data_IF_267825750851
#
_entry.id   IF_267825750851
#
_cell.length_a   1.000
_cell.length_b   1.000
_cell.length_c   1.000
_cell.angle_alpha   90.00
_cell.angle_beta   90.00
_cell.angle_gamma   90.00
#
_symmetry.space_group_name_H-M   'P 1'
#
loop_
_entity.id
_entity.type
_entity.pdbx_description
1 polymer ?
#
# COMPACT_ATOMS: atom_id res chain seq x y z
N UNK A 1 16.62 9.35 -1.68
CA UNK A 1 16.33 9.83 -2.57
C UNK A 1 14.34 10.03 -2.17
N UNK A 2 13.92 11.10 -2.93
CA UNK A 2 12.36 11.00 -1.83
C UNK A 2 11.77 10.52 -3.16
N UNK A 3 10.62 9.31 -2.57
CA UNK A 3 9.49 9.06 -3.63
C UNK A 3 8.55 9.37 -3.50
N UNK A 4 7.86 9.51 -4.06
CA UNK A 4 6.02 9.81 -4.00
C UNK A 4 5.48 8.45 -4.43
N UNK A 5 4.73 8.19 -3.20
CA UNK A 5 4.13 6.53 -3.51
C UNK A 5 2.13 6.81 -3.31
N UNK A 6 1.31 6.70 -4.37
CA UNK A 6 -0.11 6.45 -4.47
C UNK A 6 -0.03 4.80 -3.65
N UNK A 7 -0.43 4.56 -2.77
CA UNK A 7 -0.74 3.40 -1.85
C UNK A 7 -2.77 3.38 -1.79
N UNK A 8 -2.75 2.25 -2.54
CA UNK A 8 -4.30 1.67 -2.53
C UNK A 8 -4.44 0.49 -1.33
N UNK A 9 -5.48 0.25 -1.04
CA UNK A 9 -5.34 -0.90 -0.28
C UNK A 9 -7.20 -1.04 0.30
N UNK A 10 -7.63 -2.27 0.14
CA UNK A 10 -9.06 -3.17 0.68
C UNK A 10 -8.74 -3.81 1.90
N UNK A 11 -9.15 -3.11 2.71
CA UNK A 11 -9.85 -3.65 4.11
C UNK A 11 -10.61 -5.11 4.11
N UNK A 12 -11.04 -6.07 4.56
CA UNK A 12 -11.94 -6.82 5.46
C UNK A 12 -12.63 -6.26 6.30
N UNK A 13 -14.07 -5.57 5.61
CA UNK A 13 -15.22 -5.24 6.99
C UNK A 13 -15.34 -6.23 7.98
N UNK A 14 -14.81 -6.82 8.77
CA UNK A 14 -14.79 -7.58 10.04
C UNK A 14 -14.68 -6.59 11.39
N UNK A 15 -14.48 -7.80 12.54
CA UNK A 15 -14.51 -7.00 13.81
C UNK A 15 -13.25 -6.15 14.71
N UNK A 16 -12.35 -6.45 13.52
CA UNK A 16 -11.40 -6.05 13.83
C UNK A 16 -10.71 -4.52 12.90
N UNK A 17 -11.49 -4.38 11.71
CA UNK A 17 -11.54 -3.19 10.43
C UNK A 17 -11.21 -2.14 11.28
N UNK A 18 -11.45 -1.69 12.21
CA UNK A 18 -10.65 -0.39 12.41
C UNK A 18 -9.15 -0.67 12.87
N UNK A 19 -9.23 -1.17 14.09
CA UNK A 19 -7.87 -1.66 14.50
C UNK A 19 -6.77 -1.73 13.04
N UNK A 20 -7.21 -2.68 12.21
CA UNK A 20 -6.10 -2.44 10.91
C UNK A 20 -6.28 -1.26 10.28
N UNK A 21 -7.12 -0.71 10.01
CA UNK A 21 -7.24 0.70 9.14
C UNK A 21 -5.91 1.31 10.43
N UNK A 22 -6.32 2.01 11.41
CA UNK A 22 -5.59 2.96 12.41
C UNK A 22 -4.28 2.52 12.35
N UNK A 23 -3.62 1.06 12.23
CA UNK A 23 -2.37 0.87 12.62
C UNK A 23 -2.27 0.94 10.67
N UNK A 24 -2.56 0.78 9.82
CA UNK A 24 -2.41 1.66 8.22
C UNK A 24 -2.01 2.95 8.52
N UNK A 25 -2.96 3.93 8.92
CA UNK A 25 -2.79 4.89 8.99
C UNK A 25 -1.65 5.71 9.70
N UNK A 26 -1.13 4.75 11.39
CA UNK A 26 -0.13 5.06 11.81
C UNK A 26 0.66 4.97 11.08
N UNK A 27 1.44 4.06 10.44
CA UNK A 27 2.59 3.75 9.43
C UNK A 27 1.98 4.91 8.19
N UNK A 28 0.93 5.28 7.74
CA UNK A 28 1.58 6.14 6.19
C UNK A 28 1.97 7.27 6.62
N UNK A 29 1.81 7.69 7.89
CA UNK A 29 1.69 9.16 8.45
C UNK A 29 2.81 9.56 8.96
N UNK A 30 3.91 8.08 9.39
CA UNK A 30 4.96 7.75 10.22
C UNK A 30 6.21 8.68 9.41
N UNK A 31 6.35 8.68 8.54
CA UNK A 31 7.59 9.23 7.75
C UNK A 31 6.73 10.40 6.75
N UNK A 32 7.49 11.52 6.49
CA UNK A 32 6.93 12.61 5.26
C UNK A 32 5.96 12.85 5.34
N UNK A 33 5.43 13.09 4.34
CA UNK A 33 4.11 13.94 3.82
C UNK A 33 3.51 12.94 3.54
N UNK A 34 1.49 13.07 4.02
CA UNK A 34 0.84 12.23 3.54
C UNK A 34 -0.21 12.89 3.44
N UNK A 35 -1.09 13.11 2.30
CA UNK A 35 -2.90 13.48 1.81
C UNK A 35 -3.36 12.36 2.08
N UNK A 36 -4.50 11.61 2.64
CA UNK A 36 -5.69 10.85 2.89
C UNK A 36 -6.75 11.21 3.29
N UNK A 37 -7.58 12.10 2.19
CA UNK A 37 -9.29 12.28 2.03
C UNK A 37 -10.06 11.31 1.45
N UNK A 38 -9.22 10.25 1.17
CA UNK A 38 -10.18 9.52 0.91
C UNK A 38 -9.83 7.85 1.56
N UNK A 39 -10.98 6.78 1.58
CA UNK A 39 -11.00 5.82 2.63
C UNK A 39 -10.39 4.63 2.25
N UNK A 40 -9.66 4.94 1.01
CA UNK A 40 -9.18 3.48 0.32
C UNK A 40 -7.67 3.84 -0.09
N UNK A 41 -7.38 5.26 0.10
CA UNK A 41 -6.41 5.58 -0.86
C UNK A 41 -6.05 6.88 -0.01
N UNK A 42 -4.25 6.81 -0.29
CA UNK A 42 -3.43 7.98 0.36
C UNK A 42 -2.24 7.90 -0.76
N UNK A 43 -1.58 9.28 -0.36
CA UNK A 43 -0.91 9.99 -1.25
C UNK A 43 0.89 10.03 -0.50
N UNK A 44 1.80 9.75 -0.46
CA UNK A 44 3.13 9.52 0.48
C UNK A 44 3.80 10.09 -0.32
N UNK A 45 4.64 11.64 -0.02
CA UNK A 45 5.88 11.69 -0.09
C UNK A 45 6.88 11.25 1.44
N UNK A 46 7.66 10.32 1.07
CA UNK A 46 9.03 9.36 1.99
C UNK A 46 10.36 9.43 1.64
N UNK A 47 11.74 9.69 2.21
CA UNK A 47 12.72 9.14 2.10
C UNK A 47 13.46 7.49 1.97
N UNK A 48 11.98 6.83 2.26
CA UNK A 48 12.23 5.14 1.52
C UNK A 48 12.46 4.61 0.36
N UNK A 49 12.75 4.03 -0.07
CA UNK A 49 12.89 3.32 -1.14
C UNK A 49 11.37 2.16 -1.35
N UNK A 50 10.58 2.06 -2.21
CA UNK A 50 9.41 1.32 -2.57
C UNK A 50 9.54 0.20 -1.77
N UNK A 51 10.15 -0.49 -1.86
CA UNK A 51 10.48 -1.92 -0.86
C UNK A 51 10.29 -1.74 0.13
N UNK A 52 11.83 -0.98 0.89
CA UNK A 52 11.49 -0.19 2.46
C UNK A 52 10.22 -0.24 3.08
N UNK A 53 9.26 1.00 2.05
CA UNK A 53 8.29 1.52 2.23
C UNK A 53 6.57 0.61 2.46
N UNK A 54 6.85 0.17 1.54
CA UNK A 54 6.04 -1.31 1.56
C UNK A 54 6.08 -2.53 2.49
N UNK A 55 7.25 -2.91 2.87
CA UNK A 55 7.36 -3.92 3.57
C UNK A 55 6.90 -3.20 5.05
N UNK A 56 7.47 -2.05 5.59
CA UNK A 56 7.30 -1.30 6.76
C UNK A 56 5.53 -1.26 6.75
N UNK A 57 4.55 -1.03 6.06
CA UNK A 57 3.53 -0.35 5.75
C UNK A 57 2.74 -2.39 6.27
N UNK A 58 3.41 -3.12 5.50
CA UNK A 58 2.80 -4.47 5.69
C UNK A 58 3.43 -4.90 7.09
N UNK A 59 4.48 -5.23 6.88
CA UNK A 59 5.05 -6.10 8.49
C UNK A 59 4.93 -4.81 9.90
N UNK A 60 4.93 -3.73 9.73
CA UNK A 60 4.20 -2.96 11.10
C UNK A 60 3.34 -2.37 11.32
N UNK A 61 2.19 -2.88 10.45
CA UNK A 61 0.49 -2.57 10.32
C UNK A 61 0.30 -4.00 10.53
N UNK A 62 -1.26 -3.76 11.25
CA UNK A 62 -2.13 -5.58 11.70
C UNK A 62 -2.70 -5.75 10.42
N UNK A 63 -2.36 -5.58 9.24
CA UNK A 63 -2.56 -6.09 8.34
C UNK A 63 -2.91 -7.27 7.93
N UNK A 64 -3.72 -8.05 7.69
CA UNK A 64 -4.09 -9.23 7.43
C UNK A 64 -4.05 -9.64 6.14
N UNK A 65 -2.85 -10.93 5.90
CA UNK A 65 -2.87 -11.45 4.40
C UNK A 65 -3.41 -12.25 3.66
N UNK A 66 -4.33 -12.47 4.50
CA UNK A 66 -5.58 -13.47 3.51
C UNK A 66 -6.99 -12.54 3.49
N UNK A 67 -6.84 -11.74 4.52
CA UNK A 67 -8.08 -10.68 4.42
C UNK A 67 -7.73 -9.15 3.97
N UNK A 68 -6.67 -8.75 3.62
CA UNK A 68 -6.43 -7.20 3.18
C UNK A 68 -5.47 -7.68 2.18
N UNK A 69 -5.18 -5.93 1.31
CA UNK A 69 -4.81 -5.68 0.04
C UNK A 69 -4.16 -4.91 0.08
N UNK A 70 -2.98 -4.63 -0.08
CA UNK A 70 -1.88 -3.44 -0.17
C UNK A 70 -1.66 -3.51 -1.83
N UNK A 71 -1.66 -1.81 -2.23
CA UNK A 71 -1.10 -1.89 -3.35
C UNK A 71 -0.43 -0.15 -3.45
N UNK A 72 0.73 -0.61 -3.51
CA UNK A 72 1.74 0.29 -4.18
C UNK A 72 2.61 0.88 -4.82
N UNK A 73 2.43 2.40 -5.80
CA UNK A 73 2.71 2.49 -7.20
C UNK A 73 3.45 4.06 -6.29
N UNK A 74 4.67 3.70 -6.97
CA UNK A 74 5.65 5.08 -7.58
C UNK A 74 5.10 5.85 -8.54
N UNK A 75 4.37 6.81 -8.23
CA UNK A 75 3.86 7.65 -9.03
C UNK A 75 4.90 8.65 -9.80
N UNK A 76 6.38 8.30 -9.92
CA UNK A 76 6.80 9.02 -10.79
C UNK A 76 7.43 7.87 -12.24
N UNK A 77 8.29 6.85 -11.55
CA UNK A 77 8.60 5.29 -12.29
C UNK A 77 7.69 4.75 -13.06
N UNK A 78 6.77 4.89 -12.61
CA UNK A 78 5.42 3.07 -12.26
C UNK A 78 5.78 2.01 -11.95
N UNK A 79 6.92 1.86 -10.72
CA UNK A 79 7.30 0.40 -10.43
C UNK A 79 6.31 0.13 -9.09
N UNK A 80 5.80 -0.74 -8.92
CA UNK A 80 4.32 -1.24 -8.12
C UNK A 80 4.72 -2.25 -7.12
N UNK A 81 4.06 -2.26 -5.92
CA UNK A 81 3.98 -3.95 -5.40
C UNK A 81 2.61 -3.99 -5.15
N UNK A 82 2.03 -5.21 -5.18
CA UNK A 82 0.86 -5.47 -4.69
C UNK A 82 1.16 -7.31 -3.57
N UNK A 83 0.43 -6.61 -2.70
CA UNK A 83 0.21 -7.59 -2.22
C UNK A 83 -1.43 -7.89 -0.97
N UNK A 84 -1.14 -9.25 -0.69
CA UNK A 84 -2.45 -10.02 -0.67
C UNK A 84 -3.40 -11.11 -2.03
N UNK A 85 -4.57 -11.06 -2.19
CA UNK A 85 -5.22 -11.68 -3.07
C UNK A 85 -5.55 -11.09 -4.20
N UNK A 86 -4.88 -10.53 -5.08
CA UNK A 86 -5.34 -9.83 -5.98
C UNK A 86 -5.83 -11.13 -7.57
N UNK A 87 -7.04 -11.18 -7.31
CA UNK A 87 -7.55 -12.40 -8.33
C UNK A 87 -7.38 -12.09 -10.01
N UNK A 88 -6.81 -10.98 -10.56
CA UNK A 88 -6.71 -10.73 -11.72
C UNK A 88 -4.76 -10.36 -11.83
N UNK A 89 -4.30 -11.06 -11.65
CA UNK A 89 -2.90 -10.69 -11.74
C UNK A 89 -2.51 -10.42 -13.32
N UNK A 90 -3.09 -11.15 -14.67
CA UNK A 90 -2.37 -11.18 -15.61
C UNK A 90 -3.18 -9.53 -16.36
N UNK A 91 -3.98 -9.15 -15.95
CA UNK A 91 -5.04 -7.85 -16.15
C UNK A 91 -3.80 -6.87 -15.67
N UNK A 92 -3.39 -6.82 -13.93
CA UNK A 92 -2.56 -5.70 -13.35
C UNK A 92 -1.29 -5.68 -13.99
N UNK A 93 -0.68 -7.09 -14.64
CA UNK A 93 1.13 -7.11 -15.23
C UNK A 93 0.78 -6.36 -16.24
N UNK A 94 -0.56 -6.35 -17.46
CA UNK A 94 -1.20 -5.92 -18.69
C UNK A 94 -0.39 -4.37 -18.37
N UNK A 95 -1.20 -4.02 -17.62
CA UNK A 95 -1.63 -2.63 -17.03
C UNK A 95 -0.41 -1.75 -16.41
N UNK A 96 0.29 -2.63 -15.17
CA UNK A 96 1.37 -2.54 -14.54
C UNK A 96 2.57 -3.48 -14.83
N UNK A 97 3.25 -3.15 -15.81
CA UNK A 97 4.35 -4.43 -16.34
C UNK A 97 5.76 -4.52 -15.13
N UNK A 98 5.58 -3.34 -14.69
CA UNK A 98 6.92 -3.33 -13.53
C UNK A 98 6.04 -4.13 -12.11
N UNK A 99 4.76 -4.19 -12.33
CA UNK A 99 4.48 -4.49 -10.74
C UNK A 99 4.97 -6.01 -9.97
N UNK A 100 5.46 -6.43 -8.79
CA UNK A 100 5.56 -7.07 -8.20
C UNK A 100 4.52 -7.76 -7.01
N UNK A 101 3.96 -8.79 -7.18
CA UNK A 101 3.03 -9.23 -6.65
C UNK A 101 3.71 -10.39 -5.33
N UNK A 102 3.68 -10.13 -4.11
CA UNK A 102 4.42 -10.62 -3.11
C UNK A 102 3.19 -11.17 -2.40
#
# INVERSE_FOLDING_TARGET
MVGVYAVSFELKSDSDYSERYDSLMEQLKLKGKMWDETTSFALVETDESLDSFENRLYFKSKLSNTRDKLFVVDVTDRPCIARGAFVMPFTLKSIMPKVVQK
#
